data_IF_934632235055
#
_entry.id   IF_934632235055
#
_cell.length_a   1.000
_cell.length_b   1.000
_cell.length_c   1.000
_cell.angle_alpha   90.00
_cell.angle_beta   90.00
_cell.angle_gamma   90.00
#
_symmetry.space_group_name_H-M   'P 1'
#
loop_
_entity.id
_entity.type
_entity.pdbx_description
1 polymer ?
#
# COMPACT_ATOMS: atom_id res chain seq x y z
N UNK A 1 -18.41 -22.52 5.83
CA UNK A 1 -17.34 -22.28 6.48
C UNK A 1 -16.09 -22.92 5.77
N UNK A 2 -15.03 -22.67 5.21
CA UNK A 2 -13.90 -23.11 4.50
C UNK A 2 -12.94 -23.21 5.55
N UNK A 3 -12.28 -24.24 6.01
CA UNK A 3 -11.34 -24.48 6.84
C UNK A 3 -9.91 -24.49 6.14
N UNK A 4 -9.56 -22.84 6.75
CA UNK A 4 -8.12 -22.48 5.94
C UNK A 4 -7.16 -23.06 6.75
N UNK A 5 -6.66 -24.56 5.96
CA UNK A 5 -5.15 -25.14 6.56
C UNK A 5 -3.94 -24.04 6.49
N UNK A 6 -3.59 -23.62 7.33
CA UNK A 6 -2.55 -22.44 7.74
C UNK A 6 -1.27 -23.06 7.05
N UNK A 7 -0.91 -22.27 5.60
CA UNK A 7 0.34 -22.20 5.04
C UNK A 7 1.39 -21.79 6.64
N UNK A 8 2.00 -22.51 7.17
CA UNK A 8 2.95 -22.52 8.72
C UNK A 8 3.49 -21.72 8.67
N UNK A 9 4.47 -21.24 7.18
CA UNK A 9 5.77 -20.11 6.55
C UNK A 9 5.54 -18.66 5.76
N UNK A 10 3.66 -18.19 5.79
CA UNK A 10 3.48 -17.03 5.19
C UNK A 10 3.67 -15.86 6.45
N UNK A 11 4.55 -14.63 6.45
CA UNK A 11 4.60 -14.06 7.57
C UNK A 11 2.77 -13.61 7.55
N UNK A 12 1.94 -13.11 6.73
CA UNK A 12 0.43 -13.27 6.42
C UNK A 12 -0.04 -14.60 7.17
N UNK A 13 -0.15 -15.80 8.28
CA UNK A 13 -0.24 -16.65 8.94
C UNK A 13 -1.98 -15.85 9.73
N UNK A 14 -2.90 -16.73 9.82
CA UNK A 14 -3.60 -16.38 11.03
C UNK A 14 -2.66 -16.29 12.48
N UNK A 15 -2.11 -16.82 12.31
CA UNK A 15 -1.23 -16.89 14.05
C UNK A 15 -0.37 -15.65 14.10
N UNK A 16 -0.07 -14.81 13.08
CA UNK A 16 1.14 -13.85 13.20
C UNK A 16 0.80 -12.70 12.95
N UNK A 17 -0.45 -12.52 12.11
CA UNK A 17 -1.20 -11.32 11.86
C UNK A 17 -1.26 -9.94 12.89
N UNK A 18 -1.78 -10.58 14.17
CA UNK A 18 -1.57 -9.86 15.28
C UNK A 18 -0.26 -8.75 15.47
N UNK A 19 0.69 -9.48 15.34
CA UNK A 19 1.75 -8.90 16.00
C UNK A 19 2.23 -7.51 14.69
N UNK A 20 2.65 -6.22 15.91
CA UNK A 20 2.83 -5.15 15.04
C UNK A 20 4.00 -5.19 13.80
N UNK A 21 4.65 -5.36 13.85
CA UNK A 21 5.41 -5.68 12.26
C UNK A 21 5.03 -6.60 11.41
N UNK A 22 3.73 -7.60 11.85
CA UNK A 22 2.74 -8.02 10.47
C UNK A 22 1.76 -7.14 9.68
N UNK A 23 1.33 -6.48 10.73
CA UNK A 23 0.24 -5.14 10.43
C UNK A 23 0.97 -4.19 9.57
N UNK A 24 2.30 -3.53 9.64
CA UNK A 24 3.04 -2.82 8.98
C UNK A 24 3.13 -3.41 7.23
N UNK A 25 3.85 -4.59 7.73
CA UNK A 25 4.08 -5.40 6.39
C UNK A 25 3.02 -5.80 5.49
N UNK A 26 1.59 -5.73 6.25
CA UNK A 26 0.43 -5.88 5.35
C UNK A 26 0.06 -4.99 4.61
N UNK A 27 0.72 -3.70 5.01
CA UNK A 27 0.13 -2.50 4.29
C UNK A 27 0.60 -1.85 3.79
N UNK A 28 2.14 -2.18 4.28
CA UNK A 28 3.33 -1.62 2.86
C UNK A 28 3.01 -2.79 1.84
N UNK A 29 2.61 -4.28 1.90
CA UNK A 29 2.37 -4.70 0.54
C UNK A 29 1.49 -4.38 0.10
N UNK A 30 -0.28 -4.05 0.10
CA UNK A 30 -1.31 -3.56 -0.13
C UNK A 30 -0.84 -2.35 -0.72
N UNK A 31 0.07 -1.27 -0.09
CA UNK A 31 0.63 0.22 -1.26
C UNK A 31 1.43 -0.61 -2.48
N UNK A 32 2.34 -1.28 -2.26
CA UNK A 32 2.95 -1.57 -3.46
C UNK A 32 2.32 -1.67 -4.62
N UNK A 33 1.36 -3.19 -4.12
CA UNK A 33 0.43 -3.55 -5.12
C UNK A 33 -0.24 -2.12 -5.91
N UNK A 34 -1.17 -1.66 -5.14
CA UNK A 34 -1.21 0.05 -5.65
C UNK A 34 -0.62 0.46 -6.73
N UNK A 35 0.66 0.59 -6.26
CA UNK A 35 1.84 1.12 -6.78
C UNK A 35 2.28 0.89 -8.29
N UNK A 36 1.92 -1.03 -8.32
CA UNK A 36 2.58 -1.91 -8.84
C UNK A 36 1.15 -1.77 -10.41
N UNK A 37 -0.23 -1.31 -9.71
CA UNK A 37 -0.87 -1.40 -10.62
C UNK A 37 -1.14 0.25 -11.08
N UNK A 38 -0.70 0.90 -10.92
CA UNK A 38 0.08 2.37 -11.54
C UNK A 38 0.89 1.95 -12.41
N UNK A 39 1.90 1.53 -11.90
CA UNK A 39 3.57 1.34 -13.42
C UNK A 39 2.87 0.45 -14.23
N UNK A 40 2.02 -0.54 -13.97
CA UNK A 40 1.50 -1.51 -15.10
C UNK A 40 0.32 -0.69 -16.33
N UNK A 41 -0.19 0.14 -15.54
CA UNK A 41 -1.00 0.48 -16.14
C UNK A 41 -0.35 1.94 -17.55
N UNK A 42 0.48 2.51 -16.43
CA UNK A 42 1.67 3.65 -17.46
C UNK A 42 2.59 3.11 -18.39
N UNK A 43 2.52 1.63 -18.35
CA UNK A 43 3.23 0.69 -19.27
C UNK A 43 2.38 0.31 -20.52
N UNK A 44 0.95 0.74 -20.35
CA UNK A 44 -0.11 0.51 -21.06
C UNK A 44 -0.27 -0.97 -21.39
N UNK A 45 0.08 -1.71 -20.17
CA UNK A 45 -0.32 -3.07 -19.74
C UNK A 45 -1.48 -3.64 -20.13
N UNK A 46 -1.85 -4.49 -20.92
CA UNK A 46 -3.41 -4.67 -20.56
C UNK A 46 -4.18 -5.05 -19.54
N UNK A 47 -5.48 -4.74 -19.31
CA UNK A 47 -6.03 -4.17 -17.84
C UNK A 47 -6.38 -5.68 -17.77
N UNK A 48 -6.31 -6.76 -17.94
CA UNK A 48 -6.79 -8.55 -17.72
C UNK A 48 -5.19 -8.79 -16.65
N UNK A 49 -3.99 -8.43 -17.27
CA UNK A 49 -2.97 -8.36 -16.33
C UNK A 49 -2.73 -7.17 -15.37
N UNK A 50 -3.89 -6.40 -15.05
CA UNK A 50 -3.81 -5.47 -13.84
C UNK A 50 -5.13 -6.20 -12.86
N UNK A 51 -6.23 -6.46 -13.33
CA UNK A 51 -7.05 -6.89 -13.03
C UNK A 51 -8.00 -8.06 -13.52
N UNK A 52 -7.49 -9.82 -12.92
CA UNK A 52 -8.04 -10.69 -13.29
C UNK A 52 -9.51 -10.76 -12.99
N UNK A 53 -10.82 -9.96 -13.36
CA UNK A 53 -12.14 -10.97 -13.25
C UNK A 53 -12.39 -12.40 -12.57
N UNK A 54 -11.68 -13.49 -13.96
CA UNK A 54 -12.01 -14.82 -13.55
C UNK A 54 -11.12 -15.65 -12.89
N UNK A 55 -10.93 -15.33 -11.46
CA UNK A 55 -10.06 -16.22 -10.86
C UNK A 55 -11.27 -17.02 -9.92
N UNK A 56 -11.41 -18.12 -10.25
CA UNK A 56 -12.39 -19.37 -9.90
C UNK A 56 -12.13 -19.88 -8.40
N UNK A 57 -10.72 -19.73 -8.18
CA UNK A 57 -9.70 -20.08 -6.96
C UNK A 57 -8.85 -19.40 -5.96
N UNK A 58 -9.53 -18.85 -5.28
CA UNK A 58 -8.94 -17.99 -4.23
C UNK A 58 -7.50 -18.92 -3.77
N UNK A 59 -6.40 -18.33 -4.11
CA UNK A 59 -5.45 -18.95 -3.37
C UNK A 59 -4.70 -18.12 -2.16
N UNK A 60 -5.42 -17.54 -1.10
CA UNK A 60 -4.68 -16.97 -0.17
C UNK A 60 -3.51 -16.89 0.27
N UNK A 61 -2.78 -16.25 0.14
CA UNK A 61 -1.08 -15.85 0.57
C UNK A 61 -0.02 -16.18 -0.49
N UNK A 62 -0.54 -16.46 -1.78
CA UNK A 62 1.04 -17.06 -2.97
C UNK A 62 0.95 -15.75 -3.19
N UNK A 63 2.17 -14.98 -2.85
CA UNK A 63 2.98 -14.02 -2.74
C UNK A 63 3.44 -14.34 -4.18
N UNK A 64 3.57 -15.08 -5.12
CA UNK A 64 4.26 -15.67 -5.93
C UNK A 64 3.06 -15.61 -7.34
N UNK A 65 2.14 -15.75 -6.66
CA UNK A 65 0.89 -16.07 -7.81
C UNK A 65 1.00 -14.80 -8.91
N UNK A 66 1.23 -15.02 -9.91
CA UNK A 66 1.01 -14.27 -11.38
C UNK A 66 -0.21 -13.67 -11.87
N UNK A 67 -0.79 -13.32 -10.44
CA UNK A 67 -2.41 -12.41 -10.18
C UNK A 67 -1.78 -11.45 -10.75
N UNK A 68 -3.14 -10.57 -11.28
CA UNK A 68 -2.43 -8.83 -11.35
C UNK A 68 -3.02 -8.12 -9.87
N UNK A 69 -2.22 -7.10 -10.13
CA UNK A 69 -1.75 -6.29 -8.96
C UNK A 69 -3.21 -6.23 -7.92
N UNK A 70 -4.11 -5.64 -8.40
CA UNK A 70 -5.15 -5.16 -7.99
C UNK A 70 -5.95 -6.51 -6.73
N UNK A 71 -6.10 -7.91 -8.02
CA UNK A 71 -6.41 -8.91 -7.01
C UNK A 71 -5.44 -9.18 -6.12
N UNK A 72 -4.03 -9.30 -5.92
CA UNK A 72 -3.40 -9.48 -4.93
C UNK A 72 -4.00 -8.50 -3.51
N UNK A 73 -3.99 -7.15 -4.21
CA UNK A 73 -5.30 -6.14 -2.86
C UNK A 73 -6.18 -6.53 -2.55
N UNK A 74 -7.05 -7.60 -3.19
CA UNK A 74 -8.30 -8.08 -3.15
C UNK A 74 -8.32 -8.65 -1.98
N UNK A 75 -6.71 -9.66 -2.50
CA UNK A 75 -6.83 -10.75 -1.27
C UNK A 75 -6.25 -10.45 0.27
N UNK A 76 -5.40 -9.62 -0.13
CA UNK A 76 -4.69 -8.99 1.25
C UNK A 76 -5.81 -8.02 2.28
N UNK A 77 -6.61 -7.50 1.35
CA UNK A 77 -7.48 -6.66 1.98
C UNK A 77 -8.14 -7.49 3.22
N UNK A 78 -8.74 -8.80 3.06
CA UNK A 78 -9.01 -9.65 3.93
C UNK A 78 -9.05 -10.02 5.08
N UNK A 79 -7.27 -9.40 5.03
CA UNK A 79 -6.87 -9.65 6.47
C UNK A 79 -6.30 -8.13 7.24
N UNK A 80 -6.90 -6.95 6.55
CA UNK A 80 -7.48 -5.61 7.76
C UNK A 80 -8.52 -5.93 8.67
N UNK A 81 -9.14 -6.34 8.59
CA UNK A 81 -10.04 -5.90 10.01
C UNK A 81 -9.27 -7.03 10.94
N UNK A 82 -8.76 -8.01 10.66
CA UNK A 82 -7.84 -9.25 11.87
C UNK A 82 -6.18 -7.95 12.31
N UNK A 83 -5.36 -7.71 11.47
CA UNK A 83 -4.29 -6.65 11.73
C UNK A 83 -4.92 -5.16 12.14
N UNK A 84 -5.53 -4.41 11.70
CA UNK A 84 -6.23 -3.04 12.20
C UNK A 84 -7.61 -3.53 13.10
N UNK A 85 -7.92 -3.95 13.95
CA UNK A 85 -9.51 -4.34 14.49
C UNK A 85 -10.16 -3.10 14.87
N UNK A 86 -8.97 -1.91 15.73
CA UNK A 86 -10.09 -0.81 15.86
C UNK A 86 -10.25 0.30 14.41
N UNK A 87 -9.77 -0.15 13.36
CA UNK A 87 -10.10 0.91 11.91
C UNK A 87 -11.38 0.32 11.62
N UNK A 88 -12.25 -0.53 12.04
CA UNK A 88 -13.33 -1.14 11.51
C UNK A 88 -14.46 -0.68 10.30
N UNK A 89 -14.15 0.72 10.75
CA UNK A 89 -15.07 1.42 9.51
C UNK A 89 -13.90 1.84 8.50
N UNK A 90 -13.14 2.35 8.75
CA UNK A 90 -12.28 2.74 7.41
C UNK A 90 -12.13 1.45 6.87
N UNK A 91 -11.72 0.26 7.24
CA UNK A 91 -11.36 -1.04 6.24
C UNK A 91 -13.19 -1.33 5.72
N UNK A 92 -14.21 -1.23 6.51
CA UNK A 92 -15.28 -1.26 5.48
C UNK A 92 -15.32 -0.41 4.17
N UNK A 93 -15.21 1.05 4.27
CA UNK A 93 -15.11 2.27 3.39
C UNK A 93 -14.03 1.35 2.44
N UNK A 94 -13.01 1.33 2.41
CA UNK A 94 -11.84 1.01 1.70
C UNK A 94 -12.64 -0.56 1.03
N UNK A 95 -12.95 -1.54 1.72
CA UNK A 95 -13.35 -2.61 1.09
C UNK A 95 -14.48 -2.45 -0.02
N UNK A 96 -15.63 -1.45 0.64
CA UNK A 96 -15.92 -1.08 -0.83
C UNK A 96 -15.87 -0.31 -1.61
N UNK A 97 -14.78 0.85 -1.99
CA UNK A 97 -14.12 1.32 -2.48
C UNK A 97 -13.06 0.26 -3.77
N UNK A 98 -12.85 -1.02 -3.38
CA UNK A 98 -11.91 -1.80 -3.63
C UNK A 98 -12.96 -2.27 -4.22
N UNK A 99 -14.26 -2.87 -4.25
CA UNK A 99 -15.39 -3.77 -4.71
C UNK A 99 -15.73 -2.72 -6.49
N UNK A 100 -15.98 -1.70 -6.16
CA UNK A 100 -16.43 -0.64 -6.85
C UNK A 100 -15.68 -0.59 -8.06
N UNK A 101 -14.21 -0.42 -7.68
CA UNK A 101 -13.41 -0.71 -8.56
C UNK A 101 -13.09 -1.74 -9.55
N UNK A 102 -13.30 -3.08 -9.10
CA UNK A 102 -12.73 -4.05 -9.49
C UNK A 102 -13.97 -4.31 -10.40
N UNK A 103 -15.40 -4.07 -9.99
CA UNK A 103 -16.41 -4.22 -11.04
C UNK A 103 -16.68 -3.15 -11.50
N UNK A 104 -15.86 -2.06 -11.56
CA UNK A 104 -15.97 -0.80 -12.76
C UNK A 104 -14.54 -1.09 -13.70
N UNK A 105 -13.17 -1.78 -13.57
CA UNK A 105 -12.35 -2.43 -14.33
C UNK A 105 -12.95 -3.77 -15.03
N UNK A 106 -14.17 -4.72 -14.37
CA UNK A 106 -14.25 -5.63 -15.28
C UNK A 106 -15.23 -5.43 -16.32
N UNK A 107 -16.34 -4.38 -15.79
CA UNK A 107 -16.89 -3.96 -17.18
C UNK A 107 -16.35 -2.78 -18.45
N UNK A 108 -14.89 -2.75 -18.28
CA UNK A 108 -14.07 -1.87 -18.86
C UNK A 108 -12.95 -3.13 -19.86
N UNK A 109 -12.79 -4.06 -19.19
CA UNK A 109 -11.76 -5.18 -19.73
C UNK A 109 -11.82 -5.29 -21.52
N UNK A 110 -12.73 -5.30 -22.05
CA UNK A 110 -13.40 -5.06 -23.06
C UNK A 110 -13.79 -4.15 -24.11
N UNK A 111 -13.38 -3.00 -23.23
CA UNK A 111 -13.73 -1.72 -24.48
C UNK A 111 -12.34 -0.93 -24.62
N UNK A 112 -12.13 0.07 -25.47
CA UNK A 112 -10.91 0.62 -25.76
C UNK A 112 -10.75 1.67 -25.18
N UNK A 113 -9.13 1.78 -24.80
CA UNK A 113 -8.50 1.90 -23.45
C UNK A 113 -8.36 3.68 -23.17
N UNK A 114 -8.34 4.43 -23.83
CA UNK A 114 -7.93 5.75 -23.27
C UNK A 114 -9.35 6.50 -22.67
N UNK A 115 -10.53 5.66 -22.80
CA UNK A 115 -11.73 6.54 -21.47
C UNK A 115 -11.17 6.24 -20.33
N UNK A 116 -10.73 4.81 -20.19
CA UNK A 116 -10.21 4.23 -19.29
C UNK A 116 -9.04 4.20 -18.55
N UNK A 117 -8.07 5.08 -18.69
CA UNK A 117 -6.99 5.84 -18.33
C UNK A 117 -7.46 6.67 -16.83
N UNK A 118 -8.09 7.41 -17.22
CA UNK A 118 -8.32 8.64 -16.51
C UNK A 118 -9.14 8.27 -15.49
N UNK A 119 -9.93 7.02 -15.33
CA UNK A 119 -10.89 6.07 -14.50
C UNK A 119 -10.19 5.37 -13.39
N UNK A 120 -9.08 4.50 -14.00
CA UNK A 120 -8.37 4.08 -13.22
C UNK A 120 -7.69 4.79 -12.15
N UNK A 121 -6.63 5.63 -12.80
CA UNK A 121 -5.83 6.48 -12.02
C UNK A 121 -6.74 7.25 -10.99
N UNK A 122 -7.93 7.56 -11.16
CA UNK A 122 -8.99 8.14 -9.79
C UNK A 122 -9.33 7.04 -9.58
N UNK A 123 -9.81 5.65 -9.07
CA UNK A 123 -9.65 4.62 -8.41
C UNK A 123 -8.65 4.44 -7.57
N UNK A 124 -7.36 3.43 -8.34
CA UNK A 124 -6.04 4.07 -7.63
C UNK A 124 -5.86 5.12 -6.41
N UNK A 125 -5.65 6.34 -6.61
CA UNK A 125 -6.17 7.48 -5.67
C UNK A 125 -7.04 7.34 -4.66
N UNK A 126 -8.10 7.15 -4.97
CA UNK A 126 -9.40 6.77 -4.06
C UNK A 126 -9.20 5.50 -3.33
N UNK A 127 -8.38 4.25 -3.28
CA UNK A 127 -7.75 3.52 -2.57
C UNK A 127 -6.35 3.53 -1.58
N UNK A 128 -5.98 4.08 -2.38
CA UNK A 128 -4.66 4.93 -1.81
C UNK A 128 -4.96 5.83 -0.67
N UNK A 129 -5.55 6.86 -0.59
CA UNK A 129 -6.44 7.68 0.48
C UNK A 129 -7.00 6.81 1.73
N UNK A 130 -7.83 6.13 1.07
CA UNK A 130 -8.84 5.05 2.16
C UNK A 130 -7.76 4.51 2.83
N UNK A 131 -6.65 4.53 2.49
CA UNK A 131 -5.86 3.73 3.67
C UNK A 131 -5.08 4.87 4.33
N UNK A 132 -5.49 5.76 4.79
CA UNK A 132 -5.03 6.52 5.45
C UNK A 132 -4.97 6.39 6.86
N UNK A 133 -6.47 5.74 7.14
CA UNK A 133 -6.70 5.71 8.49
C UNK A 133 -5.54 4.61 9.37
N UNK A 134 -5.30 3.81 8.59
CA UNK A 134 -3.80 2.70 8.85
C UNK A 134 -2.92 2.97 8.35
N UNK A 135 -2.65 3.72 7.82
CA UNK A 135 -1.29 4.65 7.94
C UNK A 135 -1.08 5.35 9.34
N UNK A 136 -1.87 5.95 9.33
CA UNK A 136 -1.79 6.64 10.80
C UNK A 136 -1.49 5.87 12.26
N UNK A 137 -2.00 5.00 11.64
CA UNK A 137 -1.48 4.22 12.85
C UNK A 137 -0.49 3.35 12.75
N UNK A 138 0.18 3.31 11.89
CA UNK A 138 1.45 2.47 11.26
C UNK A 138 2.53 3.92 11.52
N UNK A 139 2.15 5.11 11.81
CA UNK A 139 3.11 6.27 11.80
C UNK A 139 4.49 6.45 12.65
N UNK A 140 4.43 5.55 13.56
CA UNK A 140 5.32 5.29 14.46
C UNK A 140 6.93 4.27 14.06
N UNK A 141 6.34 3.80 13.65
CA UNK A 141 7.14 2.49 12.90
C UNK A 141 7.84 3.11 11.84
N UNK A 142 9.35 3.12 12.05
CA UNK A 142 10.46 3.70 11.41
C UNK A 142 10.41 2.73 9.82
N UNK A 143 9.90 1.66 10.14
CA UNK A 143 10.14 0.69 8.85
C UNK A 143 9.29 0.99 7.19
N UNK A 144 7.84 1.21 8.03
CA UNK A 144 6.83 1.91 7.54
C UNK A 144 7.01 3.31 7.25
N UNK A 145 7.69 4.04 8.06
CA UNK A 145 8.12 5.85 7.80
C UNK A 145 9.56 5.74 6.48
N UNK A 146 10.41 4.59 6.41
CA UNK A 146 11.32 5.11 5.80
C UNK A 146 10.55 4.12 4.69
N UNK A 147 9.30 3.31 4.10
CA UNK A 147 8.95 2.96 3.31
C UNK A 147 8.07 4.13 2.28
N UNK A 148 7.65 4.45 2.69
CA UNK A 148 6.79 5.70 2.55
C UNK A 148 7.92 6.74 1.65
N UNK A 149 9.17 7.22 2.52
CA UNK A 149 9.68 7.90 1.92
C UNK A 149 10.64 7.39 0.68
N UNK A 150 10.98 6.04 0.64
CA UNK A 150 11.51 5.72 -0.23
C UNK A 150 10.98 5.78 -1.81
N UNK A 151 9.48 5.09 -1.61
CA UNK A 151 8.33 5.31 -2.73
C UNK A 151 7.58 7.00 -3.06
N UNK A 152 8.66 7.96 -2.14
CA UNK A 152 7.68 9.28 -2.40
C UNK A 152 7.00 9.40 -3.99
N UNK A 153 8.35 9.09 -4.89
CA UNK A 153 7.64 9.39 -6.17
C UNK A 153 6.57 8.78 -6.69
N UNK A 154 6.21 7.81 -6.48
CA UNK A 154 4.99 6.74 -6.41
C UNK A 154 3.43 7.17 -5.43
N UNK A 155 4.23 7.68 -4.38
CA UNK A 155 2.59 8.30 -3.81
C UNK A 155 2.51 10.11 -4.39
N UNK A 156 3.74 10.46 -4.93
CA UNK A 156 3.04 11.67 -5.71
C UNK A 156 2.25 11.44 -6.57
N UNK A 157 2.76 10.73 -7.94
CA UNK A 157 2.28 10.43 -8.55
C UNK A 157 0.54 9.61 -8.67
N UNK A 158 0.52 8.86 -7.80
CA UNK A 158 -1.08 8.52 -7.28
C UNK A 158 -2.08 9.40 -6.77
N UNK A 159 -1.02 10.31 -6.10
CA UNK A 159 -1.79 11.27 -4.75
C UNK A 159 -1.95 12.80 -5.34
N UNK A 160 -1.15 13.70 -4.67
CA UNK A 160 -1.37 15.03 -5.49
C UNK A 160 0.19 15.82 -4.62
N UNK A 161 0.73 16.69 -5.24
CA UNK A 161 2.09 17.17 -4.94
C UNK A 161 2.36 17.49 -3.13
N UNK A 162 3.00 17.18 -2.81
CA UNK A 162 3.34 17.46 -1.02
C UNK A 162 2.29 16.58 -0.31
N UNK A 163 1.35 15.98 -0.92
CA UNK A 163 0.93 14.71 -0.03
C UNK A 163 1.43 14.00 1.14
N UNK A 164 3.14 13.30 0.69
CA UNK A 164 3.76 12.60 1.75
C UNK A 164 4.13 13.72 3.35
N UNK A 165 4.66 15.08 2.65
CA UNK A 165 5.08 16.49 3.34
C UNK A 165 3.94 15.92 4.56
N UNK A 166 2.78 16.90 3.89
CA UNK A 166 1.64 17.59 4.60
C UNK A 166 1.43 15.62 5.32
N UNK A 167 1.32 14.80 5.31
CA UNK A 167 0.88 13.66 6.13
C UNK A 167 1.99 13.66 7.11
N UNK A 168 3.45 13.52 6.95
CA UNK A 168 4.06 13.63 7.97
C UNK A 168 4.18 14.71 9.15
N UNK A 169 3.82 16.16 8.50
CA UNK A 169 3.78 16.89 8.87
C UNK A 169 2.32 16.70 10.44
N UNK A 170 1.61 16.56 9.49
CA UNK A 170 -0.02 16.17 10.19
C UNK A 170 -0.01 14.78 11.62
N UNK A 171 0.48 14.05 10.92
CA UNK A 171 0.34 13.23 11.81
C UNK A 171 1.48 12.27 12.92
N UNK A 172 2.25 12.86 12.60
CA UNK A 172 4.07 12.41 13.02
C UNK A 172 3.85 13.37 14.31
N UNK A 173 3.76 14.78 13.95
CA UNK A 173 4.10 15.76 15.06
C UNK A 173 5.15 16.81 14.90
N UNK A 174 6.03 15.90 14.32
CA UNK A 174 7.40 16.70 13.89
C UNK A 174 7.51 17.19 12.69
N UNK A 175 8.55 18.47 12.22
CA UNK A 175 8.84 19.21 11.25
C UNK A 175 9.78 17.86 10.38
N UNK A 176 9.70 18.15 9.49
CA UNK A 176 10.21 16.91 8.71
C UNK A 176 11.73 16.68 8.86
N UNK A 177 13.09 17.47 9.07
CA UNK A 177 14.04 17.40 10.40
C UNK A 177 14.18 16.31 11.23
N UNK A 178 13.15 16.52 12.18
CA UNK A 178 13.52 15.81 13.19
C UNK A 178 12.42 14.14 12.97
N UNK A 179 11.89 13.93 12.28
CA UNK A 179 11.51 12.77 11.46
C UNK A 179 13.05 11.79 11.01
N UNK A 180 13.92 12.77 10.08
CA UNK A 180 14.82 12.60 10.00
C UNK A 180 15.66 12.03 11.03
N UNK A 181 15.74 12.30 11.88
CA UNK A 181 16.61 12.29 13.18
C UNK A 181 16.40 11.20 13.69
N UNK A 182 14.60 10.97 13.63
CA UNK A 182 14.59 9.75 14.64
C UNK A 182 14.15 8.45 13.94
N UNK A 183 13.98 8.68 12.44
CA UNK A 183 14.39 7.56 12.19
C UNK A 183 15.83 6.94 11.68
N UNK A 184 16.43 7.93 11.37
CA UNK A 184 17.89 7.65 11.43
C UNK A 184 18.57 7.03 13.09
N UNK A 185 18.43 7.96 13.51
CA UNK A 185 18.59 7.34 15.18
C UNK A 185 18.23 5.75 15.25
N UNK A 186 17.27 5.25 15.24
CA UNK A 186 16.62 3.92 15.15
C UNK A 186 16.86 2.90 14.33
N UNK A 187 17.41 3.24 13.32
CA UNK A 187 18.50 2.08 11.93
C UNK A 187 19.64 2.41 12.22
N UNK A 188 20.27 2.88 12.84
CA UNK A 188 21.91 3.61 13.52
C UNK A 188 21.88 2.54 14.72
N UNK A 189 20.69 2.36 15.65
CA UNK A 189 20.90 1.37 16.80
C UNK A 189 20.70 -0.12 16.60
N UNK A 190 20.12 -0.18 15.63
CA UNK A 190 19.97 -1.14 15.00
C UNK A 190 21.08 -1.90 13.91
N UNK A 191 22.02 -1.13 13.64
CA UNK A 191 23.31 -1.47 13.23
C UNK A 191 22.69 -1.61 11.71
N UNK A 192 22.26 -0.34 11.57
CA UNK A 192 22.05 -0.35 9.74
C UNK A 192 22.14 0.88 9.48
N UNK A 193 23.59 1.56 10.07
CA UNK A 193 24.14 3.17 9.49
C UNK A 193 24.27 3.42 8.44
N UNK A 194 24.51 2.02 7.59
CA UNK A 194 24.56 2.20 6.09
C UNK A 194 23.68 2.74 5.46
N UNK A 195 22.28 3.01 5.83
CA UNK A 195 20.98 3.32 5.17
C UNK A 195 20.97 4.62 5.46
N UNK A 196 21.48 5.41 6.48
CA UNK A 196 21.25 6.78 7.23
C UNK A 196 21.41 7.42 6.02
N UNK A 197 23.00 7.71 4.87
CA UNK A 197 22.70 8.44 3.78
C UNK A 197 21.37 8.44 2.76
N UNK A 198 20.91 7.15 2.55
CA UNK A 198 19.72 7.27 1.65
C UNK A 198 18.63 8.00 2.38
N UNK A 199 18.49 7.30 3.77
CA UNK A 199 17.05 8.48 4.54
C UNK A 199 17.52 9.89 3.94
N UNK A 200 18.70 10.17 4.72
CA UNK A 200 18.84 11.78 4.48
C UNK A 200 18.37 11.97 2.70
N UNK A 201 18.96 12.08 2.17
CA UNK A 201 18.92 12.07 0.65
C UNK A 201 17.44 11.78 0.15
N UNK A 202 16.05 11.16 0.49
CA UNK A 202 14.90 10.96 0.28
C UNK A 202 14.04 11.93 1.22
N UNK A 203 14.59 12.42 2.36
CA UNK A 203 13.86 13.51 3.30
C UNK A 203 13.93 15.08 2.18
N UNK A 204 15.43 15.02 2.03
CA UNK A 204 16.23 15.96 1.20
C UNK A 204 15.30 16.41 -0.28
N UNK A 205 14.84 15.31 -1.34
CA UNK A 205 14.00 15.45 -2.42
C UNK A 205 12.66 15.49 -1.34
N UNK A 206 12.08 15.29 -0.24
CA UNK A 206 10.98 15.26 0.09
C UNK A 206 10.68 16.95 -0.38
N UNK A 207 11.58 17.51 0.76
CA UNK A 207 12.04 19.02 0.71
C UNK A 207 11.83 19.91 -0.30
N UNK A 208 12.70 19.18 -1.75
CA UNK A 208 12.64 19.85 -2.93
C UNK A 208 11.50 20.08 -3.63
N UNK A 209 10.28 19.00 -3.40
CA UNK A 209 9.81 18.37 -4.47
C UNK A 209 7.87 18.85 -3.85
N UNK A 210 8.77 19.98 -2.18
CA UNK A 210 7.30 20.87 -1.44
C UNK A 210 7.24 21.79 -1.98
#
# INVERSE_FOLDING_TARGET
>A
MTNFEIFLHSPFSKSNIDERNNKVLLLQFILSEIFNAESEHKNNTPLHNIFFPTISSFYPLDWSTKMGPLNKVVEHSLLLPKAFPEQKQAIKIFKHALTNTTNAISNYIDMPSENFELQLMLYLKQLYLMLEPLMIECKSDENFLFFLLKNSGKVHSITYPNYLMNFFVKNCGHNVDSLCESICDKFHNRGFACLIPEIKAFIANLKLNA
#
